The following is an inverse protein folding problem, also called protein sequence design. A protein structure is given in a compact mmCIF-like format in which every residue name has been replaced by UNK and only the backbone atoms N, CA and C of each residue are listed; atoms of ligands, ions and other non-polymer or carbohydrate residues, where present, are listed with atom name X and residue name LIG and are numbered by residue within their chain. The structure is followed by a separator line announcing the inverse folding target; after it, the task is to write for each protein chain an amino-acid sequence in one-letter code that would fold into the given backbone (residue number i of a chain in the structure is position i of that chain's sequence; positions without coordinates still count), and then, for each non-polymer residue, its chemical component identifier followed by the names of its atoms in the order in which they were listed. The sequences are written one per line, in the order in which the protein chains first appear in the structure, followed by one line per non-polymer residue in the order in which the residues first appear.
data_IF_540116207670
#
_entry.id   IF_540116207670
#
_cell.length_a   1.000
_cell.length_b   1.000
_cell.length_c   1.000
_cell.angle_alpha   90.00
_cell.angle_beta   90.00
_cell.angle_gamma   90.00
#
_symmetry.space_group_name_H-M   'P 1'
#
loop_
_entity.id
_entity.type
_entity.pdbx_description
1 polymer ?
#
# COMPACT_ATOMS: atom_id res chain seq x y z
N UNK A 1 -5.47 25.47 -15.99
CA UNK A 1 -6.20 24.63 -15.78
C UNK A 1 -7.42 25.11 -15.43
N UNK A 2 -8.85 24.94 -16.15
CA UNK A 2 -10.10 25.64 -15.56
C UNK A 2 -10.68 24.80 -14.65
N UNK A 3 -10.82 25.63 -13.19
CA UNK A 3 -11.63 24.81 -12.58
C UNK A 3 -13.21 23.92 -12.65
N UNK A 4 -13.24 23.19 -13.01
CA UNK A 4 -14.10 22.32 -13.52
C UNK A 4 -15.04 22.17 -12.11
N UNK A 5 -16.64 23.10 -11.68
CA UNK A 5 -16.97 22.68 -10.05
C UNK A 5 -18.03 21.50 -11.21
N UNK A 6 -18.73 20.46 -10.20
CA UNK A 6 -19.64 19.55 -10.99
C UNK A 6 -20.57 19.74 -9.81
N UNK A 7 -21.55 19.83 -10.20
CA UNK A 7 -23.19 19.81 -9.43
C UNK A 7 -23.41 18.68 -9.35
N UNK A 8 -23.13 17.62 -8.29
CA UNK A 8 -23.55 16.49 -8.53
C UNK A 8 -24.71 16.62 -7.56
N UNK A 9 -25.98 16.14 -8.36
CA UNK A 9 -27.13 15.42 -7.45
C UNK A 9 -26.74 14.69 -6.77
N UNK A 10 -28.15 14.44 -5.27
CA UNK A 10 -28.00 14.05 -4.33
C UNK A 10 -28.59 12.51 -4.66
N UNK A 11 -28.97 12.17 -5.93
CA UNK A 11 -29.13 10.66 -6.51
C UNK A 11 -28.26 10.15 -7.03
N UNK A 12 -26.80 11.09 -7.70
CA UNK A 12 -25.71 10.52 -8.05
C UNK A 12 -24.65 10.19 -6.94
N UNK A 13 -25.08 9.99 -5.33
CA UNK A 13 -24.23 9.50 -4.44
C UNK A 13 -24.40 8.46 -4.83
N UNK A 14 -23.80 7.12 -4.48
CA UNK A 14 -23.93 5.76 -4.16
C UNK A 14 -23.22 5.70 -2.91
N UNK A 15 -23.87 5.07 -1.71
CA UNK A 15 -22.84 4.42 -0.96
C UNK A 15 -22.36 3.02 -1.09
N UNK A 16 -21.10 2.32 -1.20
CA UNK A 16 -21.07 1.11 -1.51
C UNK A 16 -20.31 0.55 -0.50
N UNK A 17 -21.13 -0.49 0.49
CA UNK A 17 -20.61 -1.37 1.30
C UNK A 17 -19.90 -2.33 0.76
N UNK A 18 -18.65 -2.67 1.79
CA UNK A 18 -17.53 -3.66 1.74
C UNK A 18 -17.50 -4.31 2.77
N UNK A 19 -17.81 -5.91 2.57
CA UNK A 19 -17.54 -6.28 3.61
C UNK A 19 -16.44 -6.28 4.57
N UNK A 20 -16.35 -6.53 6.03
CA UNK A 20 -15.69 -5.79 7.04
C UNK A 20 -14.51 -7.02 6.83
N UNK A 21 -13.41 -6.06 7.02
CA UNK A 21 -12.80 -6.22 6.41
C UNK A 21 -11.44 -6.15 5.28
N UNK A 22 -12.44 -5.77 4.15
CA UNK A 22 -12.00 -5.66 3.01
C UNK A 22 -10.73 -4.62 2.71
N UNK A 23 -9.72 -5.06 2.13
CA UNK A 23 -8.20 -4.35 2.40
C UNK A 23 -8.01 -3.55 1.07
N UNK A 24 -7.90 -2.23 1.30
CA UNK A 24 -7.08 -1.53 0.28
C UNK A 24 -6.00 -1.43 -0.22
N UNK A 25 -5.23 -1.90 -0.31
CA UNK A 25 -3.60 -1.86 -1.07
C UNK A 25 -3.38 -0.95 -2.34
N UNK A 26 -2.14 -0.01 -1.94
CA UNK A 26 -1.76 0.74 -3.32
C UNK A 26 -0.60 0.81 -2.98
N UNK A 27 0.24 0.85 -3.91
CA UNK A 27 1.80 0.92 -4.53
C UNK A 27 2.09 2.20 -5.13
N UNK A 28 2.54 3.17 -5.15
CA UNK A 28 3.25 3.51 -5.90
C UNK A 28 4.78 4.41 -6.07
N UNK A 29 5.11 4.81 -7.09
CA UNK A 29 6.47 4.91 -7.04
C UNK A 29 6.97 6.12 -8.14
N UNK A 30 8.35 6.34 -8.47
CA UNK A 30 9.20 6.47 -9.82
C UNK A 30 9.78 5.40 -10.81
N UNK A 31 9.38 5.12 -11.53
CA UNK A 31 9.93 3.76 -12.53
C UNK A 31 11.04 4.67 -13.27
N UNK A 32 11.96 3.49 -13.66
CA UNK A 32 13.12 4.17 -14.28
C UNK A 32 12.91 4.75 -15.46
N UNK A 33 12.02 5.50 -16.06
CA UNK A 33 11.09 5.97 -17.30
C UNK A 33 10.71 7.29 -16.24
N UNK A 34 11.21 7.84 -15.03
CA UNK A 34 11.09 8.87 -14.33
C UNK A 34 9.25 9.42 -14.16
N UNK A 35 8.41 8.18 -14.67
CA UNK A 35 6.80 8.08 -14.64
C UNK A 35 6.61 7.48 -13.46
N UNK A 36 5.53 8.28 -13.09
CA UNK A 36 5.36 7.86 -11.74
C UNK A 36 3.94 6.55 -12.01
N UNK A 37 4.12 4.96 -11.57
CA UNK A 37 3.56 4.11 -11.38
C UNK A 37 2.57 4.28 -10.17
N UNK A 38 1.09 4.13 -10.39
CA UNK A 38 0.26 3.42 -8.81
C UNK A 38 -0.09 2.27 -9.55
N UNK A 39 -0.65 1.55 -8.57
CA UNK A 39 -1.34 0.41 -8.40
C UNK A 39 -2.06 0.07 -7.45
N UNK A 40 -3.20 -0.49 -7.66
CA UNK A 40 -3.95 -1.01 -6.47
C UNK A 40 -4.37 -2.09 -6.32
N UNK A 41 -4.54 -2.78 -5.20
CA UNK A 41 -4.99 -4.22 -4.77
C UNK A 41 -6.27 -4.13 -4.02
N UNK A 42 -7.43 -4.36 -4.28
CA UNK A 42 -8.29 -4.96 -3.65
C UNK A 42 -9.02 -5.95 -3.30
N UNK A 43 -8.90 -6.46 -1.91
CA UNK A 43 -8.76 -7.98 -1.11
C UNK A 43 -10.18 -7.54 -0.75
N UNK A 44 -10.53 -9.10 -0.14
CA UNK A 44 -11.60 -9.37 0.39
C UNK A 44 -11.40 -9.53 2.61
N UNK A 45 -10.39 -9.77 2.72
CA UNK A 45 -10.21 -9.74 4.08
C UNK A 45 -8.49 -9.59 4.39
N UNK A 46 -8.02 -9.31 5.38
CA UNK A 46 -7.03 -8.95 6.09
C UNK A 46 -5.98 -9.97 6.06
N UNK A 47 -6.27 -10.95 6.01
CA UNK A 47 -5.80 -12.54 5.65
C UNK A 47 -5.34 -12.35 4.17
N UNK A 48 -6.34 -12.19 3.22
CA UNK A 48 -5.61 -11.88 2.04
C UNK A 48 -4.85 -10.92 1.54
N UNK A 49 -4.87 -10.12 2.23
CA UNK A 49 -4.09 -9.09 2.51
C UNK A 49 -2.68 -8.89 2.17
N UNK A 50 -1.98 -9.97 3.21
CA UNK A 50 -1.07 -10.56 4.29
C UNK A 50 -0.69 -11.62 3.31
N UNK A 51 -1.76 -12.18 2.53
CA UNK A 51 -0.90 -13.42 1.88
C UNK A 51 -0.76 -12.94 0.67
N UNK A 52 -1.31 -12.12 -0.27
CA UNK A 52 -0.86 -11.57 -1.97
C UNK A 52 0.12 -10.44 -1.80
N UNK A 53 -0.12 -9.38 -1.00
CA UNK A 53 0.67 -8.66 -0.74
C UNK A 53 1.98 -8.59 -1.27
N UNK A 54 2.97 -9.75 -0.69
CA UNK A 54 4.30 -9.60 -0.51
C UNK A 54 4.20 -9.76 -2.52
N UNK A 55 4.07 -10.80 -2.91
CA UNK A 55 4.04 -11.21 -4.62
C UNK A 55 3.86 -10.03 -5.16
N UNK A 56 2.07 -9.64 -5.35
CA UNK A 56 1.99 -8.89 -5.79
C UNK A 56 2.85 -7.09 -5.90
N UNK A 57 3.24 -7.28 -4.80
CA UNK A 57 3.88 -5.49 -4.62
C UNK A 57 5.52 -5.57 -5.21
N UNK A 58 6.08 -6.98 -5.62
CA UNK A 58 7.33 -7.30 -5.86
C UNK A 58 7.08 -7.04 -7.59
N UNK A 59 6.03 -7.89 -7.73
CA UNK A 59 5.76 -7.62 -9.38
C UNK A 59 5.05 -6.87 -9.77
N UNK A 60 4.51 -5.70 -9.20
CA UNK A 60 4.10 -4.36 -9.65
C UNK A 60 5.53 -3.76 -9.92
N UNK A 61 6.23 -3.62 -8.88
CA UNK A 61 7.38 -2.97 -8.56
C UNK A 61 8.26 -3.37 -9.56
N UNK A 62 8.61 -4.76 -9.89
CA UNK A 62 9.20 -4.91 -10.65
C UNK A 62 9.07 -4.99 -12.13
N UNK A 63 8.28 -4.16 -12.81
CA UNK A 63 7.52 -4.01 -13.99
C UNK A 63 7.94 -2.68 -14.49
N UNK A 64 8.27 -1.89 -13.35
CA UNK A 64 8.74 -0.44 -13.77
C UNK A 64 10.48 0.16 -13.01
N UNK A 65 10.34 -1.31 -12.29
CA UNK A 65 11.74 -1.35 -12.20
C UNK A 65 13.28 -2.34 -12.44
N UNK A 66 14.26 -2.29 -13.56
CA UNK A 66 14.84 -2.88 -14.00
C UNK A 66 15.82 -3.73 -13.33
N UNK A 67 16.38 -2.62 -12.44
CA UNK A 67 17.56 -2.86 -11.40
C UNK A 67 16.88 -3.73 -9.84
N UNK A 68 16.24 -4.78 -9.99
CA UNK A 68 15.65 -5.10 -8.82
C UNK A 68 16.78 -5.25 -7.74
N UNK A 69 17.65 -5.81 -7.88
CA UNK A 69 18.74 -6.34 -6.71
C UNK A 69 19.28 -4.70 -5.94
N UNK A 70 19.29 -3.91 -6.90
CA UNK A 70 20.00 -2.39 -6.40
C UNK A 70 18.26 -1.86 -5.36
N UNK A 71 17.55 -1.99 -6.29
CA UNK A 71 16.42 -1.55 -5.10
C UNK A 71 16.03 -2.04 -4.39
N UNK A 72 15.93 -3.49 -4.53
CA UNK A 72 15.64 -4.16 -3.34
C UNK A 72 16.78 -3.66 -1.91
N UNK A 73 17.83 -4.20 -2.14
CA UNK A 73 19.08 -3.40 -1.06
C UNK A 73 19.12 -1.93 -0.78
N UNK A 74 18.76 -1.19 -1.71
CA UNK A 74 18.11 0.03 -1.01
C UNK A 74 17.34 0.55 -0.45
N UNK A 75 15.84 -0.47 -0.77
CA UNK A 75 15.14 -0.57 0.62
C UNK A 75 15.66 -0.93 1.73
N UNK A 76 16.23 -2.00 1.60
CA UNK A 76 16.87 -3.07 2.93
C UNK A 76 17.71 -2.11 3.81
N UNK A 77 18.29 -1.25 3.30
CA UNK A 77 19.19 -0.44 3.97
C UNK A 77 18.63 0.55 4.64
N UNK A 78 17.96 1.24 3.51
CA UNK A 78 17.07 2.30 4.37
C UNK A 78 16.32 1.49 5.44
N UNK A 79 15.58 0.67 5.44
CA UNK A 79 15.04 -0.12 7.12
C UNK A 79 15.72 -0.46 8.10
N UNK A 80 17.24 -1.03 7.88
CA UNK A 80 18.28 -0.78 8.74
C UNK A 80 18.55 0.63 9.48
N UNK A 81 18.69 1.38 8.57
CA UNK A 81 19.00 2.85 8.94
C UNK A 81 17.98 3.51 9.89
N UNK A 82 16.78 3.52 9.46
CA UNK A 82 15.70 3.90 10.13
C UNK A 82 14.40 3.71 10.53
N UNK A 83 14.74 2.35 10.57
CA UNK A 83 13.42 1.56 11.59
C UNK A 83 13.60 -0.09 11.49
N UNK A 84 14.91 0.13 12.24
CA UNK A 84 15.88 -1.48 12.80
C UNK A 84 14.95 -1.73 14.34
N UNK A 85 14.64 -0.39 14.82
CA UNK A 85 14.06 -1.05 16.49
C UNK A 85 12.68 -0.80 15.91
N UNK A 86 12.22 0.41 15.53
CA UNK A 86 10.56 0.59 15.29
C UNK A 86 10.06 -0.64 14.07
N UNK A 87 10.76 -0.52 13.27
CA UNK A 87 10.27 -1.27 12.02
C UNK A 87 10.53 -3.42 12.55
N UNK A 88 11.85 -3.62 12.00
CA UNK A 88 12.47 -4.41 11.70
C UNK A 88 12.19 -5.50 13.11
N UNK A 89 12.84 -5.33 14.13
CA UNK A 89 12.68 -5.98 15.93
C UNK A 89 11.09 -6.19 16.46
N UNK A 90 10.57 -5.17 15.87
CA UNK A 90 9.08 -5.63 16.28
C UNK A 90 8.49 -6.41 14.94
N UNK A 91 8.48 -6.13 13.73
CA UNK A 91 7.99 -7.09 13.01
C UNK A 91 8.51 -8.53 13.01
N UNK A 92 9.92 -8.45 13.97
CA UNK A 92 10.49 -10.40 13.81
C UNK A 92 9.53 -10.70 15.05
N UNK A 93 9.36 -9.71 16.11
CA UNK A 93 8.92 -10.36 17.47
C UNK A 93 7.52 -10.73 17.14
N UNK A 94 7.18 -9.73 16.30
CA UNK A 94 5.42 -9.93 15.98
C UNK A 94 5.38 -11.34 15.25
N UNK A 95 6.25 -11.85 14.52
CA UNK A 95 6.67 -12.98 13.82
C UNK A 95 6.16 -14.24 14.67
N UNK A 96 6.92 -13.83 15.38
CA UNK A 96 7.54 -15.28 16.52
C UNK A 96 5.96 -15.25 17.46
N UNK A 97 5.68 -14.21 18.30
CA UNK A 97 4.42 -14.25 19.08
C UNK A 97 3.39 -14.36 18.32
N UNK A 98 2.42 -14.35 17.27
CA UNK A 98 1.18 -14.29 16.57
C UNK A 98 1.60 -16.14 15.72
N UNK A 99 2.88 -15.92 15.16
CA UNK A 99 2.80 -16.88 14.05
C UNK A 99 3.66 -18.13 14.62
N UNK A 100 4.31 -18.13 15.70
CA UNK A 100 4.84 -19.24 16.19
C UNK A 100 6.33 -19.59 15.18
N UNK A 101 6.68 -18.88 14.55
CA UNK A 101 8.24 -19.17 13.79
C UNK A 101 9.35 -18.71 14.83
N UNK A 102 9.59 -19.66 15.93
CA UNK A 102 10.39 -19.95 16.85
C UNK A 102 12.10 -19.49 16.48
N UNK A 103 12.12 -19.84 15.56
CA UNK A 103 13.43 -19.82 14.73
C UNK A 103 14.12 -17.90 14.93
N UNK A 104 12.81 -16.92 14.87
CA UNK A 104 13.23 -15.40 14.42
C UNK A 104 13.49 -15.08 15.65
N UNK A 105 13.23 -15.68 16.98
CA UNK A 105 13.48 -15.31 18.70
C UNK A 105 14.32 -15.02 18.68
N UNK A 106 15.70 -15.66 18.21
CA UNK A 106 17.33 -15.69 18.39
C UNK A 106 17.76 -15.01 17.25
N UNK A 107 16.89 -15.17 16.05
CA UNK A 107 17.64 -14.71 14.83
C UNK A 107 18.16 -13.57 15.06
N UNK A 108 19.15 -12.78 14.31
CA UNK A 108 19.57 -11.18 14.29
C UNK A 108 19.18 -10.65 13.49
N UNK A 109 18.44 -9.22 13.90
CA UNK A 109 17.40 -8.31 12.86
C UNK A 109 17.92 -8.23 11.53
N UNK A 110 19.10 -7.90 11.47
CA UNK A 110 19.87 -7.73 10.10
C UNK A 110 19.59 -8.93 9.32
N UNK A 111 20.02 -10.34 9.79
CA UNK A 111 19.29 -11.47 9.26
C UNK A 111 18.84 -12.04 8.88
N UNK A 112 17.33 -11.41 10.06
CA UNK A 112 15.82 -11.72 9.58
C UNK A 112 15.32 -11.05 8.27
N UNK A 113 15.69 -9.48 8.17
CA UNK A 113 15.08 -8.81 7.08
C UNK A 113 15.32 -9.28 5.78
N UNK A 114 16.81 -9.91 5.95
CA UNK A 114 17.87 -10.49 4.42
C UNK A 114 17.05 -12.07 4.60
N UNK A 115 16.44 -12.81 5.16
CA UNK A 115 16.54 -14.18 5.09
C UNK A 115 15.13 -14.37 4.12
N UNK A 116 14.24 -13.91 3.51
CA UNK A 116 13.58 -13.86 2.38
C UNK A 116 13.04 -12.92 2.13
N UNK A 117 12.99 -12.62 0.42
CA UNK A 117 12.28 -11.66 -0.11
C UNK A 117 11.42 -10.88 0.43
N UNK A 118 10.59 -11.65 0.94
CA UNK A 118 8.90 -11.43 1.40
C UNK A 118 9.39 -11.16 3.05
N UNK A 119 10.02 -10.95 3.22
CA UNK A 119 10.16 -9.93 4.76
C UNK A 119 10.39 -8.76 4.26
N UNK A 120 10.96 -8.05 3.50
CA UNK A 120 10.45 -6.33 3.10
C UNK A 120 9.57 -6.30 2.83
N UNK A 121 8.43 -6.28 1.52
CA UNK A 121 7.67 -5.63 1.43
C UNK A 121 6.36 -6.04 3.32
N UNK A 122 6.28 -7.43 3.86
CA UNK A 122 5.86 -7.46 4.95
C UNK A 122 6.63 -6.32 6.01
N UNK A 123 7.41 -6.15 6.14
CA UNK A 123 8.03 -5.25 7.28
C UNK A 123 7.65 -4.08 7.06
N UNK A 124 7.53 -3.40 5.45
CA UNK A 124 6.89 -2.09 5.32
C UNK A 124 5.53 -1.99 5.45
N UNK A 125 4.45 -2.88 4.88
CA UNK A 125 3.14 -3.29 5.71
C UNK A 125 3.35 -3.00 7.35
N UNK A 126 3.74 -3.77 7.89
CA UNK A 126 4.04 -3.76 9.47
C UNK A 126 4.28 -2.31 10.15
N UNK A 127 5.11 -1.90 8.89
CA UNK A 127 5.27 -0.20 9.68
C UNK A 127 4.41 0.59 9.33
N UNK A 128 3.40 0.71 8.34
CA UNK A 128 2.62 1.20 7.46
C UNK A 128 1.15 0.60 8.36
N UNK A 129 0.77 0.11 8.95
CA UNK A 129 0.01 -0.73 9.15
C UNK A 129 0.33 0.28 10.76
N UNK A 130 0.88 -0.02 11.91
CA UNK A 130 1.52 -0.19 13.29
C UNK A 130 1.96 1.47 13.76
N UNK A 131 2.68 2.22 12.79
CA UNK A 131 3.55 3.49 13.04
C UNK A 131 3.26 4.81 12.33
N UNK A 132 2.33 4.60 11.02
CA UNK A 132 2.30 5.28 10.27
C UNK A 132 1.03 5.78 9.50
N UNK A 133 -0.14 5.09 10.11
CA UNK A 133 -1.49 5.21 10.13
C UNK A 133 -2.40 4.52 8.82
N UNK A 134 -1.32 3.46 8.31
CA UNK A 134 -1.38 2.80 7.16
C UNK A 134 -1.05 4.05 5.89
N UNK A 135 -0.12 4.19 5.96
CA UNK A 135 0.62 5.45 5.02
C UNK A 135 2.30 5.23 5.14
N UNK A 136 3.13 4.73 4.46
CA UNK A 136 4.35 4.54 4.22
C UNK A 136 4.70 5.30 3.44
N UNK A 137 5.81 6.31 3.19
CA UNK A 137 6.79 6.92 1.93
C UNK A 137 7.87 6.62 2.64
N UNK A 138 8.55 5.98 1.44
CA UNK A 138 10.10 6.40 1.32
C UNK A 138 11.10 6.86 0.33
N UNK A 139 12.31 7.09 0.47
CA UNK A 139 12.80 7.88 -0.25
C UNK A 139 13.43 7.12 -1.32
N UNK A 140 13.28 5.90 -1.39
CA UNK A 140 13.66 4.94 -2.14
C UNK A 140 13.04 4.93 -3.72
N UNK A 141 13.35 5.41 -4.70
CA UNK A 141 12.28 5.90 -6.22
C UNK A 141 10.76 6.30 -5.54
N UNK A 142 10.84 7.14 -4.20
CA UNK A 142 9.77 7.78 -3.71
C UNK A 142 8.42 6.80 -3.91
N UNK A 143 8.85 5.80 -3.33
CA UNK A 143 7.99 4.25 -3.16
C UNK A 143 7.06 4.86 -2.04
N UNK A 144 5.78 4.83 -2.17
CA UNK A 144 5.00 5.14 -1.29
C UNK A 144 3.69 3.71 -1.17
N UNK A 145 3.19 3.20 0.06
CA UNK A 145 2.59 2.12 0.36
C UNK A 145 1.53 2.53 1.21
N UNK A 146 0.03 2.23 0.66
CA UNK A 146 -1.27 2.30 1.72
C UNK A 146 -1.61 1.43 1.66
N UNK A 147 -2.29 1.52 2.94
CA UNK A 147 -3.33 0.25 3.68
C UNK A 147 -4.02 0.58 4.46
N UNK A 148 -5.43 0.35 3.93
CA UNK A 148 -7.10 0.87 4.43
C UNK A 148 -7.43 0.02 4.23
N UNK A 149 -8.42 -0.16 5.64
CA UNK A 149 -9.64 -1.03 5.64
C UNK A 149 -10.75 -0.59 5.42
N UNK A 150 -11.37 -0.74 4.80
CA UNK A 150 -12.54 0.28 4.43
C UNK A 150 -13.89 -0.21 4.27
N UNK A 151 -14.74 -0.06 5.13
CA UNK A 151 -16.04 -0.64 5.54
C UNK A 151 -17.03 0.05 4.55
N UNK A 152 -16.89 1.55 4.36
CA UNK A 152 -17.49 2.25 2.86
C UNK A 152 -16.78 2.95 2.00
N UNK A 153 -17.34 3.05 0.93
CA UNK A 153 -16.73 3.93 0.00
C UNK A 153 -17.70 4.81 -0.37
N UNK A 154 -17.48 5.96 -0.44
CA UNK A 154 -18.72 7.08 -1.37
C UNK A 154 -18.19 7.04 -3.04
N UNK A 155 -19.22 6.11 -3.73
CA UNK A 155 -19.01 6.48 -4.85
C UNK A 155 -19.99 7.59 -5.35
N UNK A 156 -19.16 8.45 -6.46
CA UNK A 156 -19.78 9.47 -6.62
C UNK A 156 -20.13 8.74 -8.70
N UNK A 157 -21.84 8.82 -8.78
CA UNK A 157 -22.07 8.16 -10.06
C UNK A 157 -21.90 9.32 -11.63
N UNK A 158 -21.13 9.51 -12.47
CA UNK A 158 -21.01 10.21 -13.05
C UNK A 158 -22.09 9.69 -14.38
N UNK A 159 -22.43 8.55 -14.88
CA UNK A 159 -22.98 8.17 -15.71
C UNK A 159 -24.72 8.18 -15.65
N UNK A 160 -25.09 9.09 -14.23
CA UNK A 160 -26.72 9.15 -14.69
C UNK A 160 -26.82 10.02 -15.67
N UNK A 161 -28.22 9.54 -16.36
CA UNK A 161 -29.32 10.21 -17.62
C UNK A 161 -29.36 11.97 -16.82
N UNK A 162 -29.10 12.75 -16.82
CA UNK A 162 -29.13 14.26 -16.71
C UNK A 162 -28.33 14.55 -15.40
N UNK A 163 -26.78 13.86 -15.61
CA UNK A 163 -25.80 15.00 -15.27
C UNK A 163 -25.62 16.21 -15.85
N UNK A 164 -25.37 16.99 -15.67
CA UNK A 164 -25.09 18.18 -16.92
C UNK A 164 -23.89 18.05 -17.24
N UNK A 165 -24.31 18.09 -18.98
CA UNK A 165 -23.17 17.79 -20.02
C UNK A 165 -22.52 19.39 -20.48
N UNK A 166 -23.26 20.03 -19.99
CA UNK A 166 -22.74 21.60 -19.73
C UNK A 166 -21.98 22.18 -18.77
N UNK A 167 -21.04 23.09 -19.24
CA UNK A 167 -19.98 23.74 -18.58
C UNK A 167 -20.66 24.77 -17.51
N UNK A 168 -22.03 25.31 -17.98
CA UNK A 168 -22.48 25.99 -17.05
C UNK A 168 -23.24 25.96 -16.03
N UNK A 169 -23.42 26.92 -14.88
CA UNK A 169 -23.99 26.56 -14.17
C UNK A 169 -25.56 26.62 -14.11
N UNK A 170 -26.56 25.62 -13.79
CA UNK A 170 -27.74 25.80 -14.06
C UNK A 170 -28.41 26.41 -12.51
N UNK A 171 -28.91 27.59 -12.54
CA UNK A 171 -29.76 28.32 -11.62
C UNK A 171 -30.80 27.59 -10.89
#
# INVERSE_FOLDING_TARGET
MENKVYNLKKSSLGKMEFVEGTSFLMIAGIGDNDKIFREILIVKSSEDAIKKFPSWSMETIYTHISDKSNFHNSVVNWLIENWLDEGIITFKNSMYENFGYDEFKQMDPIEFIKSEPEMVPLCLVHIAVRFTNGYLKIPVNELEISIRFVKNVLGINFWEEGNPKSNEPQM
#
